data_IF_398304416474
#
_entry.id   IF_398304416474
#
_cell.length_a   1.000
_cell.length_b   1.000
_cell.length_c   1.000
_cell.angle_alpha   90.00
_cell.angle_beta   90.00
_cell.angle_gamma   90.00
#
_symmetry.space_group_name_H-M   'P 1'
#
loop_
_entity.id
_entity.type
_entity.pdbx_description
1 polymer ?
#
# COMPACT_ATOMS: atom_id res chain seq x y z
N UNK A 1 15.69 -3.68 -2.31
CA UNK A 1 14.95 -4.22 -1.52
C UNK A 1 15.26 -3.48 -0.09
N UNK A 2 14.51 -2.50 0.54
CA UNK A 2 14.73 -1.93 1.55
C UNK A 2 14.48 -2.73 2.58
N UNK A 3 15.98 -2.72 3.14
CA UNK A 3 16.22 -3.34 4.54
C UNK A 3 15.76 -2.36 5.72
N UNK A 4 14.40 -2.51 6.11
CA UNK A 4 14.35 -1.89 7.02
C UNK A 4 15.39 -1.88 8.53
N UNK A 5 15.87 -1.16 8.89
CA UNK A 5 16.97 -1.14 9.92
C UNK A 5 15.99 -1.65 11.33
N UNK A 6 16.14 -2.45 12.08
CA UNK A 6 15.82 -2.52 13.45
C UNK A 6 16.87 -2.73 14.61
N UNK A 7 16.94 -1.42 15.37
CA UNK A 7 17.16 -1.55 16.78
C UNK A 7 16.70 -2.28 17.76
N UNK A 8 17.34 -2.94 18.88
CA UNK A 8 16.95 -3.19 20.21
C UNK A 8 17.55 -2.49 21.19
N UNK A 9 16.64 -2.33 22.54
CA UNK A 9 17.48 -1.87 23.19
C UNK A 9 16.69 -2.83 24.47
N UNK A 10 17.49 -3.11 25.57
CA UNK A 10 17.66 -3.86 26.79
C UNK A 10 17.61 -3.08 28.05
N UNK A 11 16.93 -2.36 28.23
CA UNK A 11 16.31 -2.01 29.72
C UNK A 11 15.29 -1.69 30.32
N UNK A 12 15.32 -3.37 31.84
CA UNK A 12 14.01 -3.50 32.17
C UNK A 12 13.05 -3.81 31.21
N UNK A 13 12.94 -4.20 30.31
CA UNK A 13 12.33 -4.51 29.08
C UNK A 13 13.21 -4.49 27.70
N UNK A 14 12.70 -5.37 26.69
CA UNK A 14 12.96 -5.18 25.18
C UNK A 14 12.28 -4.58 24.67
N UNK A 15 13.43 -3.37 23.63
CA UNK A 15 12.00 -2.52 22.87
C UNK A 15 12.74 -2.34 21.63
N UNK A 16 11.86 -3.37 20.35
CA UNK A 16 12.16 -2.82 19.49
C UNK A 16 12.01 -1.62 18.77
N UNK A 17 13.17 -1.46 18.11
CA UNK A 17 12.32 0.12 17.33
C UNK A 17 12.92 0.03 15.51
N UNK A 18 12.10 0.67 14.74
CA UNK A 18 12.36 0.46 13.64
C UNK A 18 11.68 2.22 12.98
N UNK A 19 12.17 2.41 11.79
CA UNK A 19 12.12 3.63 10.88
C UNK A 19 12.14 2.73 9.72
N UNK A 20 11.00 2.93 8.81
CA UNK A 20 10.21 3.07 7.78
C UNK A 20 10.27 4.03 6.68
N UNK A 21 10.88 4.03 5.78
CA UNK A 21 11.13 5.43 4.87
C UNK A 21 9.47 5.17 3.57
N UNK A 22 8.95 6.31 3.80
CA UNK A 22 7.76 6.41 2.98
C UNK A 22 7.46 5.30 2.01
N UNK A 23 8.44 5.17 0.78
CA UNK A 23 8.45 4.54 -0.69
C UNK A 23 8.31 2.62 -0.06
N UNK A 24 9.18 2.50 1.39
CA UNK A 24 8.76 1.15 1.73
C UNK A 24 7.55 0.91 2.46
N UNK A 25 7.09 2.02 3.17
CA UNK A 25 5.74 1.80 3.72
C UNK A 25 4.41 1.78 2.77
N UNK A 26 4.24 2.78 1.82
CA UNK A 26 3.39 2.67 0.59
C UNK A 26 3.55 1.03 0.22
N UNK A 27 4.90 0.55 -0.61
CA UNK A 27 4.71 -0.75 -0.76
C UNK A 27 3.81 -1.89 0.00
N UNK A 28 4.37 -1.75 1.77
CA UNK A 28 3.94 -2.13 2.54
C UNK A 28 2.08 -2.34 2.27
N UNK A 29 1.87 -0.92 2.16
CA UNK A 29 0.12 -0.55 2.04
C UNK A 29 -0.18 -1.14 0.62
N UNK A 30 -0.01 -1.36 -0.19
CA UNK A 30 0.08 -1.71 -1.60
C UNK A 30 -0.51 -3.25 -1.62
N UNK A 31 1.11 -3.71 -0.92
CA UNK A 31 0.29 -5.79 -0.84
C UNK A 31 -0.51 -6.07 0.28
N UNK A 32 -0.90 -4.96 1.15
CA UNK A 32 -1.87 -5.39 2.29
C UNK A 32 -3.32 -5.00 1.49
N UNK A 33 -3.57 -4.27 0.57
CA UNK A 33 -4.78 -3.79 -0.20
C UNK A 33 -4.94 -5.15 -1.19
N UNK A 34 -3.99 -5.53 -1.76
CA UNK A 34 -3.88 -6.07 -3.08
C UNK A 34 -4.07 -7.43 -2.08
N UNK A 35 -3.60 -8.27 -1.03
CA UNK A 35 -3.99 -9.88 -0.51
C UNK A 35 -5.46 -9.44 0.01
N UNK A 36 -5.99 -8.12 0.57
CA UNK A 36 -7.01 -8.23 1.20
C UNK A 36 -8.35 -8.40 -0.25
N UNK A 37 -8.05 -8.14 -1.28
CA UNK A 37 -8.99 -8.33 -2.48
C UNK A 37 -8.29 -9.33 -3.52
N UNK A 38 -7.26 -10.42 -3.23
CA UNK A 38 -6.74 -11.22 -3.99
C UNK A 38 -6.58 -10.90 -5.23
N UNK A 39 -5.71 -9.95 -5.47
CA UNK A 39 -4.91 -9.62 -6.57
C UNK A 39 -3.60 -9.63 -6.19
N UNK A 40 -3.12 -9.72 -7.60
CA UNK A 40 -1.53 -9.67 -7.80
C UNK A 40 -1.45 -7.89 -8.13
N UNK A 41 -0.58 -7.40 -7.12
CA UNK A 41 -0.42 -5.82 -7.43
C UNK A 41 1.07 -5.67 -8.60
N UNK A 42 1.43 -6.35 -8.96
CA UNK A 42 2.42 -6.51 -10.21
C UNK A 42 1.83 -7.09 -11.61
N UNK A 43 0.77 -7.88 -11.67
CA UNK A 43 -0.15 -7.87 -12.79
C UNK A 43 -0.06 -7.15 -13.63
N UNK A 44 0.34 -7.32 -15.12
CA UNK A 44 0.32 -5.92 -16.05
C UNK A 44 -0.97 -5.57 -16.56
N UNK A 45 -2.07 -5.79 -16.19
CA UNK A 45 -3.19 -5.46 -15.86
C UNK A 45 -4.23 -4.50 -14.72
N UNK A 46 -3.14 -4.63 -13.65
CA UNK A 46 -3.29 -3.70 -12.54
C UNK A 46 -2.26 -2.31 -12.72
N UNK A 47 -3.29 -1.35 -12.58
CA UNK A 47 -2.77 0.00 -12.09
C UNK A 47 -2.69 0.21 -10.97
N UNK A 48 -1.41 0.68 -10.38
CA UNK A 48 -1.48 1.02 -8.98
C UNK A 48 -0.75 2.61 -8.52
N UNK A 49 -2.20 3.27 -7.72
CA UNK A 49 -1.68 4.31 -7.22
C UNK A 49 -1.34 4.24 -5.49
N UNK A 50 -0.73 4.83 -4.70
CA UNK A 50 -0.16 4.83 -3.60
C UNK A 50 0.88 6.29 -2.63
N UNK A 51 -0.50 7.02 -1.94
CA UNK A 51 0.18 8.60 -1.63
C UNK A 51 -0.06 8.55 -0.32
N UNK A 52 0.75 8.84 0.37
CA UNK A 52 0.24 9.99 1.95
C UNK A 52 -0.21 11.18 1.49
N UNK A 53 -1.19 10.99 2.30
CA UNK A 53 -2.30 12.08 2.46
C UNK A 53 -2.52 12.63 3.73
N UNK A 54 -3.45 13.76 4.15
CA UNK A 54 -3.50 14.32 5.68
C UNK A 54 -5.14 14.49 5.68
N UNK A 55 -5.72 14.04 6.84
CA UNK A 55 -6.74 14.17 7.09
C UNK A 55 -7.61 14.81 8.77
N UNK A 56 -8.34 16.15 8.89
CA UNK A 56 -8.40 16.12 10.06
C UNK A 56 -8.94 15.78 11.10
N UNK A 57 -8.87 15.40 12.33
CA UNK A 57 -9.85 14.95 12.85
C UNK A 57 -10.17 16.07 14.71
N UNK A 58 -11.44 15.89 15.04
CA UNK A 58 -11.65 16.65 15.98
C UNK A 58 -11.97 18.29 15.70
N UNK A 59 -12.85 19.02 16.36
CA UNK A 59 -13.37 20.22 16.11
C UNK A 59 -12.03 21.47 16.19
N UNK A 60 -10.47 20.99 16.71
CA UNK A 60 -9.19 21.96 16.78
C UNK A 60 -8.77 22.03 15.79
N UNK A 61 -8.98 20.57 14.90
CA UNK A 61 -8.40 20.48 13.71
C UNK A 61 -7.02 19.56 13.50
N UNK A 62 -6.43 18.74 14.19
CA UNK A 62 -5.47 17.91 14.50
C UNK A 62 -5.21 17.64 13.28
N UNK A 63 -3.84 17.52 12.52
CA UNK A 63 -3.95 16.54 11.06
C UNK A 63 -3.19 15.34 11.56
N UNK A 64 -4.14 14.41 10.53
CA UNK A 64 -3.29 13.26 11.32
C UNK A 64 -3.00 12.93 9.37
N UNK A 65 -1.87 11.85 9.44
CA UNK A 65 -1.22 11.47 7.84
C UNK A 65 -2.35 10.05 7.90
N UNK A 66 -2.65 9.28 6.38
CA UNK A 66 -3.20 8.57 5.77
C UNK A 66 -2.43 7.92 4.64
N UNK A 67 -2.61 6.81 4.60
CA UNK A 67 -1.64 6.20 2.82
C UNK A 67 -3.38 5.81 2.84
N UNK A 68 -3.20 6.36 1.11
CA UNK A 68 -4.81 6.38 0.24
C UNK A 68 -3.73 5.13 -1.03
N UNK A 69 -4.37 4.18 -1.51
CA UNK A 69 -4.30 3.13 -2.21
C UNK A 69 -5.21 2.96 -3.42
N UNK A 70 -4.66 2.98 -3.84
CA UNK A 70 -5.46 2.35 -5.54
C UNK A 70 -5.38 1.18 -6.30
N UNK A 71 -5.87 0.49 -6.59
CA UNK A 71 -5.77 -1.07 -7.54
C UNK A 71 -7.27 -0.31 -8.47
N UNK A 72 -6.22 -0.19 -9.52
CA UNK A 72 -7.40 -0.10 -10.85
C UNK A 72 -6.93 -1.45 -11.42
N UNK A 73 -8.10 -2.32 -12.18
CA UNK A 73 -8.02 -3.69 -12.58
C UNK A 73 -8.35 -3.17 -14.39
N UNK A 74 -7.39 -3.38 -15.31
CA UNK A 74 -8.04 -3.40 -16.65
C UNK A 74 -8.96 -4.71 -17.38
N UNK A 75 -10.15 -4.39 -17.67
CA UNK A 75 -10.85 -5.54 -18.35
C UNK A 75 -10.51 -5.20 -19.75
N UNK A 76 -9.44 -6.34 -20.25
CA UNK A 76 -9.38 -6.18 -21.73
C UNK A 76 -10.79 -6.88 -22.19
N UNK A 77 -11.31 -6.32 -23.21
CA UNK A 77 -12.59 -6.69 -23.10
C UNK A 77 -12.00 -7.97 -24.00
N UNK A 78 -12.63 -9.16 -23.51
CA UNK A 78 -13.21 -10.36 -24.42
C UNK A 78 -13.50 -10.25 -25.54
N UNK A 79 -13.58 -9.78 -26.22
CA UNK A 79 -14.87 -9.09 -27.22
C UNK A 79 -13.81 -9.16 -28.94
N UNK A 80 -12.94 -9.97 -29.02
CA UNK A 80 -12.16 -10.39 -30.31
C UNK A 80 -12.63 -11.81 -31.05
N UNK A 81 -13.42 -12.33 -30.55
CA UNK A 81 -13.46 -14.05 -31.03
C UNK A 81 -15.04 -14.36 -31.35
N UNK A 82 -16.07 -13.87 -30.86
CA UNK A 82 -16.94 -13.56 -31.49
C UNK A 82 -17.88 -13.23 -32.91
N UNK A 83 -16.94 -12.27 -33.60
CA UNK A 83 -17.52 -12.06 -35.37
C UNK A 83 -16.39 -12.35 -36.21
N UNK A 84 -16.30 -14.05 -36.09
CA UNK A 84 -15.72 -14.65 -36.67
C UNK A 84 -16.29 -16.38 -36.80
N UNK A 85 -17.77 -16.32 -37.22
CA UNK A 85 -18.71 -17.74 -37.26
C UNK A 85 -19.95 -17.27 -38.14
#
# INVERSE_FOLDING_TARGET
>A
MNRVQISSDKQNRTVHKASIDEPALLALAIDHVAQQLGLDSTAANVQVKAYVTSYQVGSLGDRKARIEVELIEGHEAANVALSAS
#
